data_IF_762714104130
#
_entry.id   IF_762714104130
#
_cell.length_a   1.000
_cell.length_b   1.000
_cell.length_c   1.000
_cell.angle_alpha   90.00
_cell.angle_beta   90.00
_cell.angle_gamma   90.00
#
_symmetry.space_group_name_H-M   'P 1'
#
loop_
_entity.id
_entity.type
_entity.pdbx_description
1 polymer ?
#
# COMPACT_ATOMS: atom_id res chain seq x y z
N UNK A 1 -1.00 -45.96 -31.84
CA UNK A 1 -1.22 -44.97 -30.52
C UNK A 1 -0.03 -44.80 -29.30
N UNK A 2 0.64 -46.08 -29.66
CA UNK A 2 1.62 -45.62 -28.50
C UNK A 2 2.87 -44.68 -28.54
N UNK A 3 3.21 -44.31 -29.58
CA UNK A 3 4.47 -43.08 -30.39
C UNK A 3 3.79 -41.84 -29.85
N UNK A 4 2.70 -41.19 -29.30
CA UNK A 4 2.30 -39.81 -28.95
C UNK A 4 2.18 -39.91 -27.80
N UNK A 5 2.36 -41.10 -26.87
CA UNK A 5 2.33 -40.87 -25.34
C UNK A 5 3.91 -40.80 -24.58
N UNK A 6 4.79 -40.72 -25.44
CA UNK A 6 5.98 -40.73 -24.98
C UNK A 6 6.20 -39.03 -25.56
N UNK A 7 5.82 -38.21 -26.57
CA UNK A 7 6.15 -37.04 -26.74
C UNK A 7 5.29 -35.98 -25.42
N UNK A 8 4.04 -36.95 -25.04
CA UNK A 8 3.57 -35.58 -23.84
C UNK A 8 3.89 -35.74 -22.69
N UNK A 9 5.36 -36.69 -22.48
CA UNK A 9 6.01 -36.39 -21.05
C UNK A 9 7.36 -35.90 -21.34
N UNK A 10 7.87 -35.30 -21.94
CA UNK A 10 8.72 -34.75 -22.77
C UNK A 10 8.54 -32.80 -22.30
N UNK A 11 6.64 -32.87 -22.65
CA UNK A 11 6.52 -31.47 -22.05
C UNK A 11 6.42 -30.75 -21.15
N UNK A 12 6.37 -31.42 -20.11
CA UNK A 12 6.25 -31.58 -18.55
C UNK A 12 7.54 -31.38 -17.90
N UNK A 13 9.29 -30.91 -18.57
CA UNK A 13 9.78 -31.01 -17.71
C UNK A 13 10.66 -29.67 -17.65
N UNK A 14 10.13 -28.13 -18.28
CA UNK A 14 10.34 -27.11 -17.93
C UNK A 14 9.72 -26.38 -16.83
N UNK A 15 9.63 -26.50 -15.75
CA UNK A 15 9.16 -25.70 -14.78
C UNK A 15 10.44 -24.73 -14.34
N UNK A 16 10.73 -24.02 -15.01
CA UNK A 16 12.08 -22.95 -14.37
C UNK A 16 11.53 -22.59 -13.02
N UNK A 17 12.37 -23.24 -12.00
CA UNK A 17 12.32 -22.42 -10.71
C UNK A 17 12.89 -20.64 -10.46
N UNK A 18 12.34 -20.07 -10.75
CA UNK A 18 12.33 -18.82 -11.20
C UNK A 18 11.87 -18.17 -10.28
N UNK A 19 13.23 -17.12 -8.90
CA UNK A 19 12.96 -16.28 -8.30
C UNK A 19 11.37 -16.33 -7.54
N UNK A 20 11.08 -17.14 -6.46
CA UNK A 20 9.93 -17.36 -5.68
C UNK A 20 10.25 -16.28 -4.16
N UNK A 21 11.21 -15.79 -4.41
CA UNK A 21 11.44 -14.24 -3.71
C UNK A 21 10.60 -12.70 -4.15
N UNK A 22 10.77 -12.44 -4.86
CA UNK A 22 10.03 -11.42 -6.02
C UNK A 22 8.15 -11.52 -6.10
N UNK A 23 8.19 -12.56 -6.19
CA UNK A 23 6.51 -12.67 -6.19
C UNK A 23 5.80 -12.15 -4.62
N UNK A 24 6.26 -13.09 -4.01
CA UNK A 24 6.04 -12.57 -2.38
C UNK A 24 5.52 -11.11 -1.92
N UNK A 25 6.93 -10.31 -2.35
CA UNK A 25 7.02 -8.89 -1.82
C UNK A 25 6.24 -8.23 -2.49
N UNK A 26 5.59 -8.35 -3.98
CA UNK A 26 4.56 -7.46 -4.99
C UNK A 26 4.02 -8.07 -4.19
N UNK A 27 2.85 -9.28 -3.68
CA UNK A 27 1.93 -9.76 -3.58
C UNK A 27 1.14 -8.80 -2.13
N UNK A 28 1.78 -9.06 -1.11
CA UNK A 28 1.89 -8.00 0.35
C UNK A 28 1.74 -6.45 0.07
N UNK A 29 2.76 -6.06 -1.37
CA UNK A 29 2.14 -4.87 -1.44
C UNK A 29 1.06 -4.45 -1.98
N UNK A 30 0.36 -5.14 -3.04
CA UNK A 30 -1.11 -5.64 -3.77
C UNK A 30 -1.92 -5.67 -2.47
N UNK A 31 -1.70 -6.66 -1.22
CA UNK A 31 -2.89 -7.12 -0.41
C UNK A 31 -2.62 -5.91 0.47
N UNK A 32 -1.90 -4.98 0.89
CA UNK A 32 -1.85 -3.54 2.11
C UNK A 32 -2.59 -2.94 1.21
N UNK A 33 -2.41 -2.47 -0.34
CA UNK A 33 -3.32 -1.74 -0.77
C UNK A 33 -4.65 -1.73 -1.02
N UNK A 34 -4.87 -3.18 -1.18
CA UNK A 34 -6.40 -3.83 -1.30
C UNK A 34 -6.98 -3.48 0.15
N UNK A 35 -6.61 -3.42 1.51
CA UNK A 35 -6.87 -3.28 2.57
C UNK A 35 -7.06 -2.32 2.83
N UNK A 36 -6.33 -0.99 2.22
CA UNK A 36 -6.27 0.36 2.45
C UNK A 36 -7.13 1.26 2.02
N UNK A 37 -7.83 0.73 0.35
CA UNK A 37 -8.59 0.49 -0.43
C UNK A 37 -10.29 0.40 0.28
N UNK A 38 -10.03 -0.51 1.19
CA UNK A 38 -11.60 -1.41 1.72
C UNK A 38 -11.92 -0.69 2.56
N UNK A 39 -10.08 -0.23 3.47
CA UNK A 39 -10.78 0.81 4.87
C UNK A 39 -11.21 2.28 4.40
N UNK A 40 -10.92 2.86 3.76
CA UNK A 40 -11.25 4.00 3.52
C UNK A 40 -12.23 4.01 2.87
N UNK A 41 -12.64 3.50 1.60
CA UNK A 41 -13.73 3.63 1.33
C UNK A 41 -14.84 3.36 2.33
N UNK A 42 -14.99 2.58 3.26
CA UNK A 42 -16.01 1.85 4.34
C UNK A 42 -15.81 3.32 5.39
N UNK A 43 -15.09 3.49 5.71
CA UNK A 43 -14.83 5.03 6.65
C UNK A 43 -15.04 6.29 6.33
N UNK A 44 -15.16 6.34 5.28
CA UNK A 44 -15.43 7.75 4.51
C UNK A 44 -17.13 7.53 3.85
N UNK A 45 -17.72 6.20 3.63
CA UNK A 45 -19.05 5.73 3.02
C UNK A 45 -19.11 6.17 1.49
N UNK A 46 -18.09 5.91 1.48
CA UNK A 46 -17.61 6.26 -0.48
C UNK A 46 -18.84 6.05 -1.42
N UNK A 47 -20.00 6.92 -1.95
CA UNK A 47 -20.41 6.41 -3.18
C UNK A 47 -19.55 5.84 -4.14
N UNK A 48 -20.16 4.81 -4.85
CA UNK A 48 -19.66 4.82 -6.33
C UNK A 48 -18.77 5.72 -7.51
N UNK A 49 -19.64 7.12 -7.32
CA UNK A 49 -19.46 8.09 -7.97
C UNK A 49 -18.50 8.98 -6.93
N UNK A 50 -18.54 9.14 -6.04
CA UNK A 50 -17.55 9.73 -5.31
C UNK A 50 -15.86 8.96 -5.09
N UNK A 51 -16.18 7.96 -5.00
CA UNK A 51 -14.80 6.74 -5.35
C UNK A 51 -14.46 6.73 -6.61
N UNK A 52 -14.64 6.89 -7.85
CA UNK A 52 -14.44 7.48 -9.10
C UNK A 52 -13.67 8.64 -9.38
N UNK A 53 -13.74 9.45 -8.32
CA UNK A 53 -13.11 11.16 -8.39
C UNK A 53 -12.25 10.56 -7.21
N UNK A 54 -12.46 10.21 -6.15
CA UNK A 54 -11.37 10.10 -4.99
C UNK A 54 -10.26 9.23 -5.01
N UNK A 55 -10.31 7.92 -6.37
CA UNK A 55 -9.16 7.45 -6.09
C UNK A 55 -8.22 8.03 -7.63
N UNK A 56 -8.45 8.70 -8.43
CA UNK A 56 -7.43 9.10 -9.10
C UNK A 56 -6.72 10.48 -8.54
N UNK A 57 -7.60 11.43 -7.70
CA UNK A 57 -7.16 12.25 -6.62
C UNK A 57 -6.38 11.73 -5.99
N UNK A 58 -7.01 10.62 -5.11
CA UNK A 58 -5.91 10.08 -4.08
C UNK A 58 -3.98 9.76 -4.27
N UNK A 59 -4.36 9.20 -6.07
CA UNK A 59 -2.96 8.70 -6.48
C UNK A 59 -2.16 9.90 -6.63
N UNK A 60 -2.68 10.87 -7.55
CA UNK A 60 -2.00 11.67 -7.36
C UNK A 60 -1.50 12.48 -6.32
N UNK A 61 -2.20 12.72 -5.33
CA UNK A 61 -1.37 12.76 -3.92
C UNK A 61 -0.51 11.93 -3.12
N UNK A 62 -1.24 10.59 -3.55
CA UNK A 62 0.51 9.76 -2.74
C UNK A 62 1.66 9.96 -3.70
N UNK A 63 1.80 10.38 -4.90
CA UNK A 63 2.74 10.31 -5.95
C UNK A 63 3.39 11.56 -5.19
N UNK A 64 2.86 12.73 -5.09
CA UNK A 64 2.96 14.46 -5.03
C UNK A 64 4.44 13.98 -3.08
N UNK A 65 3.35 12.94 -2.63
CA UNK A 65 3.54 12.86 -1.01
C UNK A 65 5.24 12.02 -1.20
N UNK A 66 5.61 10.85 -2.40
CA UNK A 66 6.48 10.30 -2.44
C UNK A 66 7.54 11.11 -2.94
N UNK A 67 7.32 12.45 -3.59
CA UNK A 67 8.37 13.35 -4.11
C UNK A 67 9.15 13.69 -3.09
N UNK A 68 8.69 14.26 -1.50
CA UNK A 68 9.07 14.48 -0.47
C UNK A 68 10.43 14.14 -0.11
N UNK A 69 11.82 14.50 -0.44
CA UNK A 69 12.91 14.58 0.19
C UNK A 69 12.58 13.76 1.25
N UNK A 70 14.02 12.23 1.23
CA UNK A 70 13.65 11.66 2.70
C UNK A 70 14.81 12.64 3.73
N UNK A 71 15.79 12.94 2.64
CA UNK A 71 17.05 13.55 3.99
C UNK A 71 16.98 14.89 3.97
N UNK A 72 15.77 15.77 4.13
CA UNK A 72 15.20 17.14 4.41
C UNK A 72 15.30 16.76 6.26
N UNK A 73 15.87 17.94 6.61
CA UNK A 73 15.73 18.00 8.34
C UNK A 73 14.37 18.05 8.87
N UNK A 74 13.97 17.53 9.78
CA UNK A 74 12.78 16.78 10.32
C UNK A 74 11.64 17.95 10.45
N UNK A 75 11.42 19.03 10.99
CA UNK A 75 10.69 20.45 10.48
C UNK A 75 10.49 20.37 8.99
N UNK A 76 11.36 20.57 8.61
CA UNK A 76 11.41 20.79 6.82
C UNK A 76 10.69 19.80 6.36
N UNK A 77 10.83 18.80 6.62
CA UNK A 77 9.85 17.75 6.13
C UNK A 77 8.72 17.61 6.53
N UNK A 78 8.27 17.53 7.61
CA UNK A 78 6.90 17.70 8.01
C UNK A 78 6.15 18.68 7.63
N UNK A 79 6.78 20.54 7.62
CA UNK A 79 6.39 21.32 6.51
C UNK A 79 6.04 20.61 4.70
N UNK A 80 7.33 19.91 4.23
CA UNK A 80 6.88 19.89 3.08
C UNK A 80 5.78 18.53 3.10
N UNK A 81 5.54 17.72 3.72
CA UNK A 81 4.07 17.11 3.84
C UNK A 81 3.06 17.77 3.96
N UNK A 82 3.35 18.66 4.73
CA UNK A 82 1.83 19.46 5.14
C UNK A 82 1.35 20.73 3.71
N UNK A 83 2.44 20.93 3.35
CA UNK A 83 2.38 21.85 2.15
C UNK A 83 1.56 21.17 1.02
N UNK A 84 2.23 19.34 0.54
CA UNK A 84 1.23 18.69 -0.27
C UNK A 84 -0.35 18.32 0.50
N UNK A 85 -0.28 18.45 1.38
CA UNK A 85 -1.94 17.70 1.96
C UNK A 85 -2.88 18.98 1.74
N UNK A 86 -2.09 20.64 2.36
CA UNK A 86 -2.84 21.43 1.74
C UNK A 86 -3.06 21.88 0.20
N UNK A 87 -2.00 21.11 -0.50
CA UNK A 87 -2.08 21.92 -2.10
C UNK A 87 -3.60 20.89 -2.46
N UNK A 88 -3.70 19.55 -1.94
CA UNK A 88 -4.99 18.79 -2.20
C UNK A 88 -6.38 18.83 -1.00
N UNK A 89 -6.41 19.86 -0.46
CA UNK A 89 -7.11 19.80 0.52
C UNK A 89 -8.08 20.30 -0.13
N UNK A 90 -8.30 21.13 -0.98
CA UNK A 90 -9.56 21.57 -1.77
C UNK A 90 -10.26 20.72 -2.84
N UNK A 91 -9.44 20.27 -3.49
CA UNK A 91 -9.63 19.57 -4.18
C UNK A 91 -10.73 17.87 -3.41
N UNK A 92 -9.92 17.51 -2.40
CA UNK A 92 -10.68 16.29 -1.36
C UNK A 92 -12.04 17.23 -0.98
N UNK A 93 -11.99 18.54 -0.58
CA UNK A 93 -13.60 18.66 -0.18
C UNK A 93 -14.55 18.92 -1.02
N UNK A 94 -14.08 18.94 -2.30
CA UNK A 94 -14.74 19.62 -3.65
C UNK A 94 -15.80 17.66 -3.92
N UNK A 95 -14.75 16.30 -3.48
CA UNK A 95 -15.38 15.26 -3.55
C UNK A 95 -16.15 15.01 -2.12
N UNK A 96 -15.50 15.01 -1.27
CA UNK A 96 -16.23 14.80 0.45
C UNK A 96 -16.87 15.14 0.93
N UNK A 97 -16.82 16.68 0.50
CA UNK A 97 -17.77 17.79 2.04
C UNK A 97 -15.81 17.96 2.77
N UNK A 98 -15.86 18.74 3.67
CA UNK A 98 -14.98 19.57 5.05
C UNK A 98 -14.90 18.05 5.38
N UNK A 99 -16.26 18.08 6.52
CA UNK A 99 -16.36 17.40 7.19
C UNK A 99 -15.48 15.76 7.02
N UNK A 100 -15.95 14.48 5.96
CA UNK A 100 -14.99 13.87 5.68
C UNK A 100 -13.52 13.91 4.64
N UNK A 101 -13.28 14.91 4.63
CA UNK A 101 -12.24 15.11 4.21
C UNK A 101 -10.90 15.53 5.30
N UNK A 102 -11.64 16.38 6.43
CA UNK A 102 -10.77 16.07 7.71
C UNK A 102 -10.88 14.71 8.12
N UNK A 103 -12.19 13.95 7.83
CA UNK A 103 -12.00 12.12 8.73
C UNK A 103 -10.45 11.72 7.24
N UNK A 104 -10.73 11.78 6.06
CA UNK A 104 -9.97 10.97 5.23
C UNK A 104 -8.46 11.47 6.05
N UNK A 105 -7.97 12.51 6.47
CA UNK A 105 -6.19 12.99 6.79
C UNK A 105 -5.92 12.11 8.33
N UNK A 106 -7.04 12.04 9.13
CA UNK A 106 -6.91 11.34 10.24
C UNK A 106 -6.98 9.88 9.99
N UNK A 107 -7.76 9.10 9.45
CA UNK A 107 -8.15 7.81 9.27
C UNK A 107 -6.81 7.50 8.08
N UNK A 108 -6.34 8.27 6.87
CA UNK A 108 -5.40 7.94 6.35
C UNK A 108 -3.64 7.63 7.75
N UNK A 109 -3.62 8.85 8.07
CA UNK A 109 -2.58 8.99 9.12
C UNK A 109 -2.76 7.47 10.03
N UNK A 110 -4.00 7.01 10.92
CA UNK A 110 -3.99 5.92 12.10
C UNK A 110 -3.81 4.79 10.98
N UNK A 111 -3.72 4.74 9.59
CA UNK A 111 -3.71 3.43 9.03
C UNK A 111 -2.04 3.02 8.77
N UNK A 112 -1.56 4.08 8.03
CA UNK A 112 -0.50 4.27 8.37
C UNK A 112 0.81 3.93 9.70
N UNK A 113 0.31 4.42 10.33
CA UNK A 113 0.74 4.03 12.03
C UNK A 113 0.69 2.79 12.24
N UNK A 114 -0.43 2.06 11.95
CA UNK A 114 -1.05 0.57 11.85
C UNK A 114 -0.09 0.14 11.90
N UNK A 115 0.83 0.03 10.23
CA UNK A 115 1.07 -0.46 9.42
C UNK A 115 2.60 -0.59 9.96
N UNK A 116 3.07 0.46 10.38
CA UNK A 116 4.26 0.72 10.76
C UNK A 116 4.13 -0.14 12.38
N UNK A 117 3.32 0.15 13.38
CA UNK A 117 2.84 -1.31 14.86
C UNK A 117 3.79 -2.48 14.11
N UNK A 118 2.47 -2.93 13.16
CA UNK A 118 2.52 -4.28 12.79
C UNK A 118 3.93 -4.63 12.28
N UNK A 119 4.52 -4.30 11.39
CA UNK A 119 5.36 -4.11 10.66
C UNK A 119 6.89 -4.30 11.62
N UNK A 120 6.79 -3.32 12.82
CA UNK A 120 7.86 -3.07 13.56
C UNK A 120 7.59 -4.81 14.96
N UNK A 121 6.32 -4.77 15.24
CA UNK A 121 6.51 -6.37 16.31
C UNK A 121 6.86 -7.27 15.68
N UNK A 122 6.29 -7.61 14.22
CA UNK A 122 6.60 -8.47 13.18
C UNK A 122 8.60 -8.86 13.31
N UNK A 123 9.54 -7.30 13.35
CA UNK A 123 10.66 -7.92 13.20
C UNK A 123 11.02 -8.27 14.70
N UNK A 124 10.31 -7.75 15.73
CA UNK A 124 10.41 -7.71 16.76
C UNK A 124 10.49 -9.75 17.30
N UNK A 125 9.12 -10.14 17.19
CA UNK A 125 9.35 -11.49 17.01
C UNK A 125 9.83 -12.11 16.06
N UNK A 126 10.45 -12.40 14.92
CA UNK A 126 11.41 -12.77 14.55
C UNK A 126 12.84 -12.45 15.56
N UNK A 127 13.35 -11.65 15.52
CA UNK A 127 14.46 -11.63 16.54
C UNK A 127 14.58 -12.39 17.61
N UNK A 128 13.41 -12.46 18.24
CA UNK A 128 13.52 -12.99 19.32
C UNK A 128 13.52 -14.71 19.15
N UNK A 129 12.70 -15.24 18.20
CA UNK A 129 12.82 -16.83 17.62
C UNK A 129 14.33 -16.67 16.88
N UNK A 130 15.13 -15.94 16.42
CA UNK A 130 16.62 -15.52 16.28
C UNK A 130 17.37 -16.51 17.06
N UNK A 131 17.12 -15.44 18.77
CA UNK A 131 17.77 -15.72 19.60
C UNK A 131 17.41 -16.94 20.53
N UNK A 132 16.59 -17.99 20.80
CA UNK A 132 16.39 -18.64 21.08
C UNK A 132 16.46 -20.15 19.94
N UNK A 133 16.99 -20.10 19.24
CA UNK A 133 17.58 -20.94 18.88
C UNK A 133 19.32 -21.21 18.29
N UNK A 134 19.92 -19.79 19.23
CA UNK A 134 20.98 -20.26 19.43
C UNK A 134 21.23 -20.84 20.76
#
# INVERSE_FOLDING_TARGET
MKKYLLILLIALGSISFGNAQDVGEDQKVKDVKALYVAYVTKQLDLTPEEAQKFWPLHTQFENDLKTVKKDLPELQKQQAYLDVKKKYQDNFVRVLGANRCDRFFRIDGEFKRKLIEIRNQRQQNQRQRFRRIQ
#
